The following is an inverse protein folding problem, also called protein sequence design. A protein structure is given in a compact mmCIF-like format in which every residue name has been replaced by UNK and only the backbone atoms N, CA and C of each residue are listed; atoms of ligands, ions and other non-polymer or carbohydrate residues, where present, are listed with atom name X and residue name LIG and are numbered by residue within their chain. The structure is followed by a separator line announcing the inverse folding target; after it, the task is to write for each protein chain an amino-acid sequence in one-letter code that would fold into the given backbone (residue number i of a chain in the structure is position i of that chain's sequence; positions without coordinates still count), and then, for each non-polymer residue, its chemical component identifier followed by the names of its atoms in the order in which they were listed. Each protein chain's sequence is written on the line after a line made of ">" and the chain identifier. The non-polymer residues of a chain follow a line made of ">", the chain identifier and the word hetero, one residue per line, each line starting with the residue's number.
data_IF_574085466034
#
_entry.id   IF_574085466034
#
_cell.length_a   1.000
_cell.length_b   1.000
_cell.length_c   1.000
_cell.angle_alpha   90.00
_cell.angle_beta   90.00
_cell.angle_gamma   90.00
#
_symmetry.space_group_name_H-M   'P 1'
#
loop_
_entity.id
_entity.type
_entity.pdbx_description
1 polymer ?
#
# COMPACT_ATOMS: atom_id res chain seq x y z
N UNK A 1 5.36 23.18 24.90
CA UNK A 1 5.21 22.63 23.58
C UNK A 1 5.05 21.16 24.13
N UNK A 2 3.64 20.77 23.51
CA UNK A 2 3.17 19.43 24.07
C UNK A 2 4.54 18.70 23.32
N UNK A 3 4.93 17.35 23.78
CA UNK A 3 5.96 16.39 23.22
C UNK A 3 5.33 15.06 22.74
N UNK A 4 4.57 15.03 22.90
CA UNK A 4 3.39 13.78 22.85
C UNK A 4 2.11 14.01 23.32
N UNK A 5 1.61 13.16 22.23
CA UNK A 5 -0.36 13.74 22.48
C UNK A 5 -0.98 12.64 21.86
N UNK A 6 -2.44 11.78 22.20
CA UNK A 6 -3.40 11.29 21.17
C UNK A 6 -3.85 12.19 20.67
N UNK A 7 -3.94 11.70 19.48
CA UNK A 7 -4.40 11.95 18.04
C UNK A 7 -5.36 10.91 17.35
N UNK A 8 -6.80 10.93 17.25
CA UNK A 8 -7.65 10.16 16.64
C UNK A 8 -7.12 8.38 16.89
N UNK A 9 -7.05 7.97 18.24
CA UNK A 9 -6.32 7.05 18.84
C UNK A 9 -5.30 6.62 18.44
N UNK A 10 -4.42 7.41 18.32
CA UNK A 10 -2.92 7.52 17.81
C UNK A 10 -2.03 7.88 18.80
N UNK A 11 -0.87 7.72 19.39
CA UNK A 11 0.08 8.17 19.92
C UNK A 11 1.01 8.74 19.13
N UNK A 12 1.06 9.95 19.16
CA UNK A 12 2.08 10.83 18.05
C UNK A 12 3.18 11.53 18.93
N UNK A 13 4.45 11.26 18.48
CA UNK A 13 5.54 11.85 19.31
C UNK A 13 6.72 11.82 18.49
N UNK A 14 8.10 12.50 18.94
CA UNK A 14 8.89 12.88 18.13
C UNK A 14 9.32 11.80 17.42
N UNK A 15 9.36 10.03 17.90
CA UNK A 15 9.78 9.18 17.40
C UNK A 15 8.94 8.07 16.32
N UNK A 16 7.61 9.35 16.24
CA UNK A 16 6.68 8.58 15.25
C UNK A 16 5.00 8.95 15.73
N UNK A 17 4.35 8.01 15.22
CA UNK A 17 2.91 7.17 15.53
C UNK A 17 3.35 5.99 15.90
N UNK A 18 2.36 5.82 17.15
CA UNK A 18 2.51 4.49 17.90
C UNK A 18 0.60 4.32 18.01
N UNK A 19 0.42 3.56 17.67
CA UNK A 19 -1.10 2.41 19.07
C UNK A 19 -1.06 2.87 20.22
N UNK A 20 -2.37 3.62 20.28
CA UNK A 20 -2.96 3.83 21.57
C UNK A 20 -2.51 2.55 22.87
N UNK A 21 -1.96 2.35 24.07
CA UNK A 21 -1.86 1.10 24.65
C UNK A 21 -3.30 1.08 25.19
N UNK A 22 -4.01 1.75 25.65
CA UNK A 22 -5.11 1.68 26.34
C UNK A 22 -5.83 0.88 25.19
N UNK A 23 -6.02 0.99 23.57
CA UNK A 23 -6.26 0.07 22.90
C UNK A 23 -6.08 -1.50 22.45
N UNK A 24 -4.63 -1.54 22.36
CA UNK A 24 -4.01 -2.54 22.40
C UNK A 24 -4.32 -3.44 23.81
N UNK A 25 -4.71 -2.77 24.67
CA UNK A 25 -5.30 -3.82 25.93
C UNK A 25 -6.35 -4.31 25.72
N UNK A 26 -7.91 -3.22 25.33
CA UNK A 26 -8.51 -3.71 24.93
C UNK A 26 -8.23 -4.92 24.10
N UNK A 27 -8.65 -4.98 22.82
CA UNK A 27 -7.91 -6.02 21.65
C UNK A 27 -7.19 -6.72 22.38
N UNK A 28 -6.15 -6.88 23.00
CA UNK A 28 -5.40 -8.31 24.15
C UNK A 28 -6.82 -9.13 24.90
N UNK A 29 -7.76 -8.47 25.29
CA UNK A 29 -8.52 -9.01 26.51
C UNK A 29 -9.84 -9.60 25.37
N UNK A 30 -10.19 -8.94 24.21
CA UNK A 30 -11.25 -9.83 23.59
C UNK A 30 -10.97 -11.58 23.34
N UNK A 31 -12.30 -11.85 23.52
CA UNK A 31 -12.45 -13.22 23.37
C UNK A 31 -12.54 -13.39 21.58
N UNK A 32 -12.18 -14.98 21.19
CA UNK A 32 -12.65 -15.35 20.23
C UNK A 32 -14.05 -15.08 19.48
N UNK A 33 -14.30 -14.57 18.47
CA UNK A 33 -15.88 -13.81 18.18
C UNK A 33 -16.60 -15.56 18.04
N UNK A 34 -18.06 -15.15 18.46
CA UNK A 34 -18.69 -16.41 18.19
C UNK A 34 -19.95 -16.27 17.41
N UNK A 35 -19.61 -15.14 16.51
CA UNK A 35 -20.32 -14.90 15.55
C UNK A 35 -20.30 -13.79 14.25
N UNK A 36 -20.47 -13.94 13.33
CA UNK A 36 -20.47 -12.81 12.04
C UNK A 36 -20.28 -11.35 12.31
N UNK A 37 -21.14 -11.03 13.71
CA UNK A 37 -21.09 -9.64 13.67
C UNK A 37 -20.11 -9.39 14.84
N UNK A 38 -19.51 -10.11 15.61
CA UNK A 38 -18.64 -10.17 16.87
C UNK A 38 -17.61 -10.16 16.07
N UNK A 39 -17.29 -11.35 14.71
CA UNK A 39 -16.10 -11.49 13.73
C UNK A 39 -16.32 -9.88 12.87
N UNK A 40 -16.92 -8.92 12.58
CA UNK A 40 -16.79 -7.89 11.86
C UNK A 40 -16.26 -6.57 12.60
N UNK A 41 -16.85 -6.92 13.89
CA UNK A 41 -16.52 -5.65 14.72
C UNK A 41 -15.32 -6.03 14.88
N UNK A 42 -14.37 -7.41 15.32
CA UNK A 42 -13.26 -7.27 15.42
C UNK A 42 -12.07 -7.08 14.01
N UNK A 43 -12.43 -7.13 12.80
CA UNK A 43 -11.81 -7.22 11.85
C UNK A 43 -12.56 -5.35 11.35
N UNK A 44 -12.90 -4.81 12.01
CA UNK A 44 -13.09 -3.21 12.03
C UNK A 44 -12.55 -2.63 12.56
N UNK A 45 -11.77 -3.08 13.68
CA UNK A 45 -11.13 -2.70 14.70
C UNK A 45 -9.53 -2.96 14.88
N UNK A 46 -9.40 -4.46 13.81
CA UNK A 46 -7.65 -4.71 13.85
C UNK A 46 -7.10 -3.74 12.21
N UNK A 47 -8.53 -3.63 11.65
CA UNK A 47 -8.38 -3.41 10.28
C UNK A 47 -8.48 -1.53 10.64
N UNK A 48 -8.42 -0.94 11.51
CA UNK A 48 -7.93 0.16 11.90
C UNK A 48 -6.66 0.62 11.43
N UNK A 49 -5.65 -0.39 12.71
CA UNK A 49 -4.29 -0.41 12.99
C UNK A 49 -3.53 -1.47 12.00
N UNK A 50 -4.38 -1.72 10.78
CA UNK A 50 -3.26 -2.62 9.50
C UNK A 50 -2.12 -2.05 9.25
N UNK A 51 -2.20 -0.95 9.15
CA UNK A 51 -1.04 -0.14 8.99
C UNK A 51 0.50 -0.96 9.91
N UNK A 52 0.28 -0.89 11.15
CA UNK A 52 1.77 -1.45 12.30
C UNK A 52 1.46 -3.05 11.78
N UNK A 53 0.70 -3.57 11.09
CA UNK A 53 0.45 -5.18 11.23
C UNK A 53 1.09 -5.35 9.46
N UNK A 54 2.17 -6.40 9.75
CA UNK A 54 2.59 -6.85 8.39
C UNK A 54 2.07 -7.80 7.53
N UNK A 55 1.69 -7.91 6.48
CA UNK A 55 0.53 -8.81 5.66
C UNK A 55 -0.69 -8.91 6.29
N UNK A 56 -1.14 -7.54 6.88
CA UNK A 56 -2.37 -7.95 7.72
C UNK A 56 -3.36 -8.65 6.77
N UNK A 57 -3.83 -8.47 5.45
CA UNK A 57 -4.67 -9.03 4.79
C UNK A 57 -4.27 -10.47 4.34
N UNK A 58 -3.08 -10.73 4.42
CA UNK A 58 -2.55 -12.79 4.59
C UNK A 58 -2.90 -12.77 5.71
N UNK A 59 -3.06 -12.77 7.03
CA UNK A 59 -3.81 -12.96 8.13
C UNK A 59 -4.80 -13.23 8.46
N UNK A 60 -5.46 -12.06 7.63
CA UNK A 60 -6.88 -12.02 8.30
C UNK A 60 -7.83 -12.84 7.34
N UNK A 61 -6.80 -13.64 5.90
CA UNK A 61 -7.56 -14.07 5.20
C UNK A 61 -8.40 -15.26 5.89
N UNK A 62 -8.00 -16.32 6.88
CA UNK A 62 -9.12 -16.99 7.44
C UNK A 62 -10.42 -16.25 8.26
N UNK A 63 -10.16 -15.38 8.66
CA UNK A 63 -11.41 -14.88 9.16
C UNK A 63 -12.49 -14.04 8.43
N UNK A 64 -11.58 -13.13 7.02
CA UNK A 64 -12.42 -12.27 6.30
C UNK A 64 -13.30 -13.58 5.43
N UNK A 65 -12.92 -14.96 5.43
CA UNK A 65 -13.08 -15.91 4.61
C UNK A 65 -14.94 -16.25 5.12
N UNK A 66 -15.35 -16.04 6.48
CA UNK A 66 -16.19 -16.57 7.07
C UNK A 66 -17.12 -15.60 7.01
N UNK A 67 -16.90 -14.34 6.60
CA UNK A 67 -17.93 -13.11 5.92
C UNK A 67 -17.98 -13.47 4.41
N UNK A 68 -17.50 -14.21 3.36
CA UNK A 68 -18.44 -14.23 2.57
C UNK A 68 -19.81 -15.43 2.64
N UNK A 69 -20.89 -14.65 1.26
CA UNK A 69 -21.67 -15.43 1.60
C UNK A 69 -21.77 -16.37 1.21
N UNK A 70 -23.47 -17.42 1.32
CA UNK A 70 -23.13 -18.63 1.51
C UNK A 70 -22.15 -19.31 2.65
N UNK A 71 -21.53 -18.77 3.06
CA UNK A 71 -20.89 -19.73 4.25
C UNK A 71 -20.80 -19.71 5.33
N UNK A 72 -21.23 -21.23 5.48
CA UNK A 72 -21.66 -21.35 7.15
C UNK A 72 -20.22 -20.92 8.82
N UNK A 73 -20.81 -20.01 9.36
CA UNK A 73 -19.34 -19.65 10.41
C UNK A 73 -19.16 -20.68 11.37
N UNK A 74 -17.91 -21.27 10.67
CA UNK A 74 -17.76 -22.12 11.82
C UNK A 74 -16.18 -21.73 12.07
N UNK A 75 -16.21 -21.35 13.54
CA UNK A 75 -14.55 -20.47 14.18
C UNK A 75 -13.76 -22.08 14.56
N UNK A 76 -13.52 -22.39 13.21
CA UNK A 76 -12.08 -22.93 13.25
C UNK A 76 -10.46 -23.17 13.94
N UNK A 77 -9.66 -23.58 13.91
CA UNK A 77 -8.52 -23.69 14.48
C UNK A 77 -7.73 -22.41 13.53
N UNK A 78 -7.67 -22.57 12.32
CA UNK A 78 -7.02 -21.57 11.46
C UNK A 78 -7.74 -20.08 12.05
N UNK A 79 -8.74 -20.67 12.29
CA UNK A 79 -9.55 -19.04 12.36
C UNK A 79 -8.78 -18.64 13.72
N UNK A 80 -8.66 -19.46 14.77
CA UNK A 80 -8.28 -19.02 15.70
C UNK A 80 -7.12 -18.68 16.04
N UNK A 81 -5.79 -18.95 15.27
CA UNK A 81 -4.53 -19.05 14.96
C UNK A 81 -4.46 -17.60 14.24
N UNK A 82 -5.03 -17.54 13.29
CA UNK A 82 -5.71 -15.86 12.28
C UNK A 82 -5.98 -14.93 13.67
N UNK A 83 -6.92 -15.48 14.35
CA UNK A 83 -7.09 -14.05 15.53
C UNK A 83 -6.04 -13.83 16.63
N UNK A 84 -5.29 -14.94 17.05
CA UNK A 84 -3.82 -14.79 17.76
C UNK A 84 -2.82 -14.41 17.02
N UNK A 85 -2.45 -14.78 15.71
CA UNK A 85 -1.68 -13.68 14.98
C UNK A 85 -1.66 -11.99 14.77
N UNK A 86 -2.91 -11.89 14.91
CA UNK A 86 -3.53 -10.56 14.73
C UNK A 86 -3.26 -9.95 15.73
N UNK A 87 -3.73 -10.35 16.88
CA UNK A 87 -3.57 -10.05 18.28
C UNK A 87 -2.41 -9.61 18.63
N UNK A 88 -1.32 -10.66 18.44
CA UNK A 88 0.11 -10.72 18.72
C UNK A 88 1.07 -9.54 17.81
N UNK A 89 0.49 -9.24 16.39
CA UNK A 89 0.80 -8.32 15.98
C UNK A 89 1.11 -7.10 16.27
N UNK A 90 -0.57 -6.46 17.26
CA UNK A 90 -0.62 -5.37 17.70
C UNK A 90 -0.23 -4.99 18.99
N UNK A 91 0.34 -5.98 19.44
CA UNK A 91 0.81 -6.02 20.76
C UNK A 91 2.54 -5.49 20.14
N UNK A 92 3.07 -6.22 19.03
CA UNK A 92 4.57 -6.22 18.94
C UNK A 92 4.77 -5.10 17.81
N UNK A 93 3.90 -4.31 17.41
CA UNK A 93 3.69 -3.02 16.63
C UNK A 93 4.86 -2.21 16.72
N UNK A 94 5.75 -2.21 15.54
CA UNK A 94 6.38 -1.15 15.25
C UNK A 94 6.09 0.10 15.43
N UNK A 95 6.80 0.65 16.33
CA UNK A 95 6.48 2.27 15.92
C UNK A 95 6.60 2.91 14.10
N UNK A 96 5.72 3.25 13.57
CA UNK A 96 5.70 4.06 12.56
C UNK A 96 6.61 4.96 12.78
N UNK A 97 7.61 5.39 11.90
CA UNK A 97 8.80 6.50 12.19
C UNK A 97 8.35 7.33 10.77
N UNK A 98 8.14 8.69 11.76
CA UNK A 98 7.73 10.07 10.49
C UNK A 98 8.81 9.93 9.34
N UNK A 99 8.17 10.14 7.99
CA UNK A 99 8.41 10.19 7.04
C UNK A 99 10.00 11.31 7.14
N UNK A 100 11.11 10.75 6.91
CA UNK A 100 12.51 12.12 7.11
C UNK A 100 12.43 13.01 5.75
N UNK A 101 12.17 13.70 5.25
CA UNK A 101 12.22 14.27 4.31
C UNK A 101 13.41 15.00 3.37
N UNK A 102 14.70 14.46 4.48
CA UNK A 102 16.42 14.39 3.77
C UNK A 102 16.30 13.11 3.35
N UNK A 103 15.63 12.37 3.12
CA UNK A 103 15.81 11.03 2.94
C UNK A 103 14.96 10.30 1.53
N UNK A 104 15.30 9.90 0.57
CA UNK A 104 14.76 9.46 -0.85
C UNK A 104 13.68 8.51 0.01
N UNK A 105 12.12 8.53 -0.56
CA UNK A 105 11.22 7.34 -0.23
C UNK A 105 11.46 6.27 -1.23
N UNK A 106 11.51 5.40 -0.54
CA UNK A 106 11.77 3.72 -1.82
C UNK A 106 9.84 3.19 -1.68
N UNK A 107 9.84 2.44 -2.60
CA UNK A 107 8.67 1.69 -2.45
C UNK A 107 8.90 0.42 -2.85
N UNK A 108 8.68 -0.41 -2.03
CA UNK A 108 8.65 -2.01 -2.19
C UNK A 108 7.71 -2.78 -2.91
N UNK A 109 7.35 -3.43 -3.72
CA UNK A 109 6.27 -4.01 -4.42
C UNK A 109 6.55 -5.55 -3.81
N UNK A 110 5.25 -6.64 -3.80
CA UNK A 110 5.27 -7.72 -3.45
C UNK A 110 3.94 -8.28 -3.91
N UNK A 111 3.91 -9.05 -4.72
CA UNK A 111 2.70 -9.85 -5.42
C UNK A 111 2.40 -11.74 -4.98
N UNK A 112 1.61 -12.18 -4.56
CA UNK A 112 1.09 -13.19 -4.32
C UNK A 112 0.15 -13.50 -5.05
N UNK A 113 -0.24 -14.48 -4.97
CA UNK A 113 -1.59 -15.09 -5.85
C UNK A 113 -2.65 -14.59 -5.35
N UNK A 114 -3.15 -13.69 -4.82
CA UNK A 114 -4.27 -13.13 -4.13
C UNK A 114 -4.45 -11.42 -3.78
N UNK A 115 -2.85 -11.37 -3.49
CA UNK A 115 -3.02 -9.56 -3.08
C UNK A 115 -1.82 -9.24 -3.60
N UNK A 116 -1.71 -7.77 -4.04
CA UNK A 116 -0.98 -6.99 -4.16
C UNK A 116 -0.22 -6.07 -2.95
N UNK A 117 1.22 -6.58 -2.54
CA UNK A 117 1.72 -5.59 -1.41
C UNK A 117 2.25 -4.58 -1.26
N UNK A 118 2.56 -3.87 -1.18
CA UNK A 118 3.21 -1.84 -1.22
C UNK A 118 3.69 -1.65 -0.14
N UNK A 119 5.13 -1.25 0.35
CA UNK A 119 5.42 -0.53 1.53
C UNK A 119 6.03 0.29 0.73
N UNK A 120 6.32 1.63 1.44
CA UNK A 120 6.25 2.94 1.34
C UNK A 120 7.37 2.93 2.31
N UNK A 121 9.04 3.01 2.39
CA UNK A 121 10.40 3.23 3.19
C UNK A 121 11.18 3.96 3.06
N UNK A 122 12.30 4.37 4.08
CA UNK A 122 13.54 5.11 3.54
C UNK A 122 14.69 4.27 4.24
N UNK A 123 15.63 4.37 3.05
CA UNK A 123 16.92 3.59 3.74
C UNK A 123 17.44 4.72 4.51
N UNK A 124 17.80 4.24 5.69
CA UNK A 124 19.14 4.86 6.75
C UNK A 124 19.56 3.94 7.27
N UNK A 125 21.13 4.35 7.16
CA UNK A 125 22.08 2.80 7.55
C UNK A 125 22.18 1.82 6.74
N UNK A 126 21.83 2.13 5.35
CA UNK A 126 21.42 0.90 4.78
C UNK A 126 20.03 -0.02 5.10
N UNK A 127 19.53 0.51 6.43
CA UNK A 127 18.45 -0.34 6.44
C UNK A 127 17.11 0.03 5.91
N UNK A 128 16.20 -0.88 5.37
CA UNK A 128 15.36 0.50 4.96
C UNK A 128 14.14 0.11 6.29
N UNK A 129 13.42 1.13 6.62
CA UNK A 129 12.44 2.21 7.28
C UNK A 129 11.36 1.97 6.75
N UNK A 130 9.87 1.10 7.31
CA UNK A 130 8.69 1.53 6.45
C UNK A 130 8.39 2.49 7.37
N UNK A 131 7.80 3.49 6.24
CA UNK A 131 6.52 4.08 6.73
C UNK A 131 5.38 3.96 6.27
N UNK A 132 4.96 3.38 5.69
CA UNK A 132 3.68 2.85 5.01
C UNK A 132 3.63 1.65 4.62
N UNK A 133 2.59 0.85 5.11
CA UNK A 133 2.10 -0.37 3.96
C UNK A 133 0.88 -0.31 3.18
N UNK A 134 0.61 -0.71 2.60
CA UNK A 134 -0.58 -1.24 1.63
C UNK A 134 -0.77 -2.39 1.30
N UNK A 135 -2.13 -2.96 1.31
CA UNK A 135 -2.22 -4.42 0.86
C UNK A 135 -3.80 -3.83 -0.12
N UNK A 136 -3.79 -4.29 -1.14
CA UNK A 136 -4.99 -3.98 -2.14
C UNK A 136 -5.08 -5.83 -2.81
N UNK A 137 -6.58 -5.96 -2.60
CA UNK A 137 -6.99 -7.47 -2.96
C UNK A 137 -7.72 -6.73 -4.48
N UNK A 138 -7.18 -6.65 -5.60
CA UNK A 138 -8.15 -6.19 -6.83
C UNK A 138 -9.23 -7.32 -7.08
N UNK A 139 -10.41 -5.94 -6.78
CA UNK A 139 -11.89 -6.98 -6.81
C UNK A 139 -11.36 -6.99 -8.52
N UNK A 140 -12.29 -7.96 -9.23
CA UNK A 140 -12.16 -8.87 -10.82
C UNK A 140 -11.26 -9.15 -11.28
N UNK A 141 -9.83 -8.92 -10.92
CA UNK A 141 -8.87 -9.85 -11.01
C UNK A 141 -9.17 -11.29 -11.68
N UNK A 142 -10.40 -12.32 -12.18
CA UNK A 142 -10.44 -12.98 -13.06
C UNK A 142 -8.82 -13.94 -13.43
N UNK A 143 -9.15 -15.50 -13.67
CA UNK A 143 -7.66 -16.17 -14.02
C UNK A 143 -6.90 -15.49 -14.90
N UNK A 144 -7.26 -15.07 -16.12
CA UNK A 144 -6.81 -14.47 -17.65
C UNK A 144 -6.32 -13.21 -17.43
N UNK A 145 -7.23 -12.11 -17.05
CA UNK A 145 -7.06 -10.90 -16.60
C UNK A 145 -5.60 -10.90 -15.81
N UNK A 146 -6.16 -11.35 -14.77
CA UNK A 146 -4.70 -11.48 -13.67
C UNK A 146 -3.12 -12.13 -14.31
N UNK A 147 -3.08 -13.37 -15.08
CA UNK A 147 -2.13 -13.60 -16.04
C UNK A 147 -1.69 -12.17 -16.72
N UNK A 148 -2.59 -11.65 -17.67
CA UNK A 148 -2.07 -10.41 -18.00
C UNK A 148 -1.38 -9.27 -17.60
N UNK A 149 -2.39 -9.32 -16.83
CA UNK A 149 -1.88 -7.79 -15.45
C UNK A 149 -0.18 -8.39 -15.32
N UNK A 150 0.05 -9.72 -14.16
CA UNK A 150 1.23 -9.63 -14.23
C UNK A 150 2.49 -9.64 -15.05
N UNK A 151 1.66 -10.12 -16.10
CA UNK A 151 2.78 -10.67 -17.66
C UNK A 151 3.29 -8.90 -17.98
N UNK A 152 2.20 -8.02 -17.83
CA UNK A 152 2.07 -6.46 -18.17
C UNK A 152 3.17 -5.61 -16.84
N UNK A 153 3.27 -5.86 -15.73
CA UNK A 153 3.33 -5.22 -14.50
C UNK A 153 5.05 -5.18 -14.79
N UNK A 154 5.84 -6.65 -15.88
CA UNK A 154 6.99 -6.89 -15.58
C UNK A 154 7.92 -5.66 -17.36
N UNK A 155 6.87 -4.81 -17.35
CA UNK A 155 7.60 -3.65 -18.50
C UNK A 155 7.42 -2.52 -18.00
N UNK A 156 6.65 -2.47 -16.63
CA UNK A 156 7.02 -1.24 -15.92
C UNK A 156 8.22 -1.19 -15.09
N UNK A 157 8.79 -0.43 -15.35
CA UNK A 157 9.80 0.42 -14.13
C UNK A 157 9.91 1.97 -13.58
N UNK A 158 10.42 1.18 -12.58
CA UNK A 158 10.22 2.79 -11.70
C UNK A 158 11.88 3.25 -11.64
N UNK A 159 11.88 4.40 -11.93
CA UNK A 159 13.55 5.23 -11.96
C UNK A 159 12.94 6.34 -11.20
N UNK A 160 13.40 7.10 -9.97
CA UNK A 160 12.65 8.21 -9.27
C UNK A 160 13.08 9.27 -10.28
N UNK A 161 12.20 10.03 -10.41
CA UNK A 161 11.21 10.36 -9.69
C UNK A 161 9.69 9.30 -10.87
N UNK A 162 9.83 9.16 -11.82
CA UNK A 162 8.93 8.63 -12.96
C UNK A 162 9.20 7.23 -13.18
N UNK A 163 7.97 6.72 -13.58
CA UNK A 163 7.13 5.44 -13.70
C UNK A 163 7.82 5.41 -15.56
N UNK A 164 8.43 4.01 -15.98
CA UNK A 164 8.46 3.71 -17.39
C UNK A 164 7.89 2.71 -17.55
N UNK A 165 7.67 2.52 -18.93
CA UNK A 165 7.43 1.28 -19.57
C UNK A 165 8.26 1.02 -20.93
N UNK A 166 8.83 -0.07 -21.03
CA UNK A 166 9.56 -0.89 -21.93
C UNK A 166 8.12 -0.68 -22.54
N UNK A 167 8.17 -0.61 -23.68
CA UNK A 167 7.28 -0.36 -25.32
C UNK A 167 7.84 -1.61 -26.13
N UNK A 168 7.30 -2.31 -27.24
CA UNK A 168 7.82 -3.33 -27.89
C UNK A 168 8.83 -2.86 -28.90
N UNK A 169 8.91 -1.68 -29.42
CA UNK A 169 9.70 -0.82 -29.72
C UNK A 169 11.07 -0.89 -29.62
N UNK A 170 11.63 -1.24 -27.88
CA UNK A 170 13.05 -1.51 -27.20
C UNK A 170 12.99 -0.06 -26.55
N UNK A 171 12.52 0.79 -26.61
CA UNK A 171 12.25 2.01 -25.51
C UNK A 171 11.66 2.06 -24.25
N UNK A 172 11.91 2.82 -23.39
CA UNK A 172 11.73 3.15 -22.35
C UNK A 172 11.11 4.51 -22.15
N UNK A 173 9.21 4.40 -22.36
CA UNK A 173 8.93 5.49 -22.02
C UNK A 173 8.13 6.13 -20.75
N UNK A 174 8.35 7.13 -20.57
CA UNK A 174 7.80 7.26 -19.08
C UNK A 174 6.08 7.55 -19.41
N UNK A 175 5.83 6.99 -18.32
CA UNK A 175 3.72 7.25 -17.89
C UNK A 175 4.09 8.62 -17.15
N UNK A 176 3.07 9.23 -17.86
CA UNK A 176 2.49 10.31 -17.78
C UNK A 176 0.85 10.32 -16.98
N UNK A 177 0.64 10.55 -15.68
CA UNK A 177 -0.53 11.00 -15.03
C UNK A 177 -1.47 11.43 -16.17
N UNK A 178 -2.51 10.84 -16.69
CA UNK A 178 -3.78 11.56 -17.11
C UNK A 178 -4.17 13.10 -16.31
N UNK A 179 -4.34 13.26 -15.72
CA UNK A 179 -4.15 14.55 -15.61
C UNK A 179 -2.84 15.83 -15.70
N UNK A 180 -1.81 15.22 -15.91
CA UNK A 180 -0.56 15.65 -16.14
C UNK A 180 -0.26 16.26 -17.47
N UNK A 181 -1.34 15.88 -18.54
CA UNK A 181 -1.23 14.79 -19.89
C UNK A 181 -1.23 16.50 -20.97
N UNK A 182 -2.31 17.49 -20.34
CA UNK A 182 -2.53 18.38 -20.87
C UNK A 182 -1.56 19.33 -20.37
N UNK A 183 -1.04 19.50 -19.53
CA UNK A 183 0.46 19.89 -19.11
C UNK A 183 1.72 19.88 -19.65
N UNK A 184 1.93 18.47 -20.12
CA UNK A 184 3.10 18.02 -20.67
C UNK A 184 3.07 18.64 -22.27
N UNK A 185 1.73 18.13 -22.73
CA UNK A 185 1.64 18.29 -24.55
C UNK A 185 1.44 20.10 -24.19
N UNK A 186 1.04 21.01 -23.49
CA UNK A 186 1.20 22.17 -23.84
C UNK A 186 2.45 22.70 -23.47
N UNK A 187 3.27 22.33 -22.89
CA UNK A 187 4.74 22.60 -22.18
C UNK A 187 5.80 22.01 -23.31
N UNK A 188 5.07 21.04 -24.33
CA UNK A 188 5.98 20.82 -25.19
C UNK A 188 6.17 21.00 -26.53
N UNK A 189 4.46 21.65 -26.67
CA UNK A 189 3.92 22.33 -28.06
C UNK A 189 3.55 23.97 -28.05
N UNK A 190 3.43 24.49 -26.76
CA UNK A 190 2.66 26.10 -26.44
C UNK A 190 3.39 27.07 -25.90
N UNK A 191 4.41 26.37 -25.48
CA UNK A 191 5.34 27.23 -24.44
C UNK A 191 6.10 28.18 -25.65
N UNK A 192 6.45 29.50 -25.49
CA UNK A 192 7.40 30.43 -25.65
C UNK A 192 8.98 29.71 -25.91
N UNK A 193 9.23 29.09 -24.98
CA UNK A 193 10.81 27.99 -25.18
C UNK A 193 10.77 26.79 -25.64
N UNK A 194 9.12 26.13 -25.91
CA UNK A 194 9.27 24.86 -26.30
C UNK A 194 8.79 25.08 -28.31
N UNK A 195 9.95 24.93 -28.79
CA UNK A 195 10.26 25.28 -30.49
C UNK A 195 11.47 24.40 -30.60
N UNK A 196 11.38 23.88 -31.93
CA UNK A 196 12.02 23.51 -32.75
C UNK A 196 13.61 24.66 -32.83
N UNK A 197 14.34 24.93 -32.29
CA UNK A 197 15.21 25.69 -32.85
C UNK A 197 16.24 25.12 -33.59
N UNK A 198 15.71 24.45 -34.80
CA UNK A 198 16.33 24.31 -35.90
C UNK A 198 15.70 24.58 -36.92
N UNK A 199 15.81 25.21 -37.70
CA UNK A 199 15.72 25.87 -39.28
C UNK A 199 15.00 25.16 -40.06
N UNK A 200 14.23 26.38 -40.61
CA UNK A 200 13.91 26.18 -42.08
C UNK A 200 13.18 25.34 -42.29
N UNK A 201 11.91 25.76 -43.25
CA UNK A 201 10.52 25.08 -43.68
C UNK A 201 11.61 24.15 -44.73
N UNK A 202 11.30 22.82 -44.84
CA UNK A 202 10.63 22.12 -45.93
C UNK A 202 9.48 21.08 -45.69
N UNK A 203 8.24 21.80 -46.28
CA UNK A 203 7.90 21.01 -47.99
C UNK A 203 7.12 22.13 -48.10
N UNK A 204 7.51 22.41 -49.65
CA UNK A 204 6.55 23.41 -50.95
C UNK A 204 5.16 22.76 -51.09
N UNK A 205 3.84 23.62 -51.38
CA UNK A 205 3.14 22.91 -52.46
C UNK A 205 4.24 22.11 -53.63
#
# INVERSE_FOLDING_TARGET
>A
MVRDGIVLGHIISEAGIEVDKAKIEVMTSLQPPSNVKALRSFLGHAGFYRRFIKDFSKKARPLTALLCKDVTFEFGDDCLDAFHQIKCALVSAPFMQPPDWDLNFEVMCDAIDFTVGAVLGQRKDKKLHAIYSASLEPDDLNGYAKKKFFQELRRFYWDEPYLYRHCSDGTYKRCIAEAESLDVLFHCHGSEYAGHFATFKTVSK
#
